data_IF_536915375939
#
_entry.id   IF_536915375939
#
_cell.length_a   1.000
_cell.length_b   1.000
_cell.length_c   1.000
_cell.angle_alpha   90.00
_cell.angle_beta   90.00
_cell.angle_gamma   90.00
#
_symmetry.space_group_name_H-M   'P 1'
#
loop_
_entity.id
_entity.type
_entity.pdbx_description
1 polymer ?
#
# COMPACT_ATOMS: atom_id res chain seq x y z
N UNK A 1 4.53 34.68 20.28
CA UNK A 1 5.01 33.09 19.80
C UNK A 1 5.77 33.08 20.71
N UNK A 2 5.47 32.32 21.74
CA UNK A 2 6.73 31.78 21.96
C UNK A 2 8.00 30.26 21.66
N UNK A 3 8.91 30.49 21.35
CA UNK A 3 10.00 29.46 20.65
C UNK A 3 10.47 28.94 21.98
N UNK A 4 11.25 28.07 21.99
CA UNK A 4 12.36 27.66 22.80
C UNK A 4 13.76 26.75 21.98
N UNK A 5 14.63 27.39 21.57
CA UNK A 5 16.24 26.98 21.05
C UNK A 5 16.89 26.28 22.02
N UNK A 6 17.15 25.06 21.64
CA UNK A 6 17.81 23.90 22.40
C UNK A 6 18.64 23.51 21.49
N UNK A 7 20.10 22.96 21.82
CA UNK A 7 20.70 21.86 21.24
C UNK A 7 20.21 20.19 20.90
N UNK A 8 19.81 20.23 22.51
CA UNK A 8 19.50 18.47 22.67
C UNK A 8 17.93 18.46 23.55
N UNK A 9 16.95 17.80 23.36
CA UNK A 9 16.53 17.29 24.18
C UNK A 9 16.77 15.57 24.29
N UNK A 10 16.26 15.40 25.73
CA UNK A 10 16.96 14.07 26.16
C UNK A 10 16.08 13.77 27.30
N UNK A 11 15.62 12.61 27.63
CA UNK A 11 14.27 12.56 28.86
C UNK A 11 14.89 12.81 29.95
N UNK A 12 14.50 13.31 31.36
CA UNK A 12 15.60 13.68 32.67
C UNK A 12 16.20 12.21 33.11
N UNK A 13 15.71 10.80 32.99
CA UNK A 13 16.06 9.91 32.99
C UNK A 13 17.30 8.78 32.57
N UNK A 14 18.09 8.98 32.26
CA UNK A 14 19.04 7.66 31.18
C UNK A 14 17.32 6.47 31.11
N UNK A 15 17.20 6.07 29.69
CA UNK A 15 16.31 5.16 29.08
C UNK A 15 14.93 5.65 28.65
N UNK A 16 14.59 6.55 29.75
CA UNK A 16 13.25 7.51 29.66
C UNK A 16 12.84 7.80 28.39
N UNK A 17 11.32 7.61 28.33
CA UNK A 17 11.02 8.24 27.08
C UNK A 17 11.02 9.88 27.34
N UNK A 18 10.59 10.82 25.85
CA UNK A 18 10.39 11.75 25.28
C UNK A 18 9.24 12.35 24.70
N UNK A 19 8.07 12.58 25.08
CA UNK A 19 7.06 12.94 24.73
C UNK A 19 6.84 14.54 24.33
N UNK A 20 7.07 14.80 22.80
CA UNK A 20 6.75 15.56 21.85
C UNK A 20 5.00 15.76 21.41
N UNK A 21 4.44 16.80 21.72
CA UNK A 21 2.90 17.22 21.74
C UNK A 21 1.85 16.02 22.86
N UNK A 22 0.62 16.50 22.87
CA UNK A 22 -0.82 16.06 23.44
C UNK A 22 -1.34 15.65 22.06
N UNK A 23 -2.42 14.53 22.50
CA UNK A 23 -3.59 13.92 21.65
C UNK A 23 -4.05 15.19 20.83
N UNK A 24 -3.97 15.65 19.55
CA UNK A 24 -4.35 16.84 18.43
C UNK A 24 -3.33 17.49 18.36
N UNK A 25 -2.39 17.40 19.20
CA UNK A 25 -0.65 18.25 18.24
C UNK A 25 -0.27 17.62 17.05
N UNK A 26 0.21 18.18 16.02
CA UNK A 26 1.47 18.11 15.15
C UNK A 26 2.82 18.49 15.17
N UNK A 27 3.44 17.51 15.27
CA UNK A 27 4.81 17.69 14.95
C UNK A 27 5.18 18.43 13.36
N UNK A 28 5.47 19.13 13.01
CA UNK A 28 5.74 19.52 11.92
C UNK A 28 7.49 19.97 11.75
N UNK A 29 7.86 19.13 10.26
CA UNK A 29 9.10 19.84 10.31
C UNK A 29 9.30 20.55 9.05
N UNK A 30 9.43 21.56 9.22
CA UNK A 30 9.65 22.45 7.75
C UNK A 30 10.41 22.75 6.93
N UNK A 31 10.50 22.87 5.35
CA UNK A 31 10.58 22.60 4.23
C UNK A 31 12.52 22.78 4.39
N UNK A 32 12.68 21.62 4.05
CA UNK A 32 14.38 21.53 3.78
C UNK A 32 14.70 20.79 5.30
N UNK A 33 13.96 20.60 6.56
CA UNK A 33 14.28 19.86 7.41
C UNK A 33 14.36 18.53 7.47
N UNK A 34 15.12 17.78 8.25
CA UNK A 34 15.70 16.34 8.36
C UNK A 34 15.21 16.02 9.46
N UNK A 35 14.33 14.86 9.32
CA UNK A 35 14.37 13.69 10.77
C UNK A 35 15.65 12.15 10.27
N UNK A 36 16.52 12.16 10.63
CA UNK A 36 17.28 11.41 11.27
C UNK A 36 17.32 10.11 11.83
N UNK A 37 16.88 9.13 11.61
CA UNK A 37 17.00 7.61 12.31
C UNK A 37 17.94 6.98 12.76
N UNK A 38 18.85 6.80 13.94
CA UNK A 38 19.90 6.57 13.86
C UNK A 38 19.84 4.96 12.95
N UNK A 39 21.10 4.19 12.79
CA UNK A 39 21.45 2.86 12.54
C UNK A 39 20.91 1.98 14.19
N UNK A 40 19.90 1.59 14.25
CA UNK A 40 19.69 -0.15 14.76
C UNK A 40 18.03 0.85 15.77
N UNK A 41 18.11 2.37 15.40
CA UNK A 41 16.75 2.68 16.18
C UNK A 41 15.38 2.16 15.05
N UNK A 42 14.30 2.22 15.41
CA UNK A 42 12.99 2.09 15.27
C UNK A 42 11.91 3.07 15.55
N UNK A 43 11.17 3.11 14.22
CA UNK A 43 9.76 4.16 14.20
C UNK A 43 9.03 2.95 14.03
N UNK A 44 7.93 3.41 15.26
CA UNK A 44 6.27 2.54 15.41
C UNK A 44 5.17 3.40 15.11
N UNK A 45 5.04 2.84 13.93
CA UNK A 45 3.63 3.98 13.48
C UNK A 45 2.71 2.73 13.44
N UNK A 46 2.29 3.41 14.84
CA UNK A 46 0.51 2.84 15.25
C UNK A 46 -0.21 3.13 14.63
N UNK A 47 0.06 4.23 13.82
CA UNK A 47 -1.22 5.61 12.94
C UNK A 47 -1.52 4.87 11.67
N UNK A 48 -1.81 6.08 10.41
CA UNK A 48 -1.84 5.73 9.09
C UNK A 48 -0.82 6.51 8.69
N UNK A 49 0.37 6.05 7.48
CA UNK A 49 1.37 6.22 7.16
C UNK A 49 0.98 6.77 6.25
N UNK A 50 0.83 8.26 5.54
CA UNK A 50 0.09 9.01 4.44
C UNK A 50 1.73 9.42 3.76
N UNK A 51 1.84 8.54 2.50
CA UNK A 51 3.12 9.37 2.01
C UNK A 51 4.22 8.91 2.81
N UNK A 52 4.25 8.28 3.41
CA UNK A 52 5.47 7.79 4.11
C UNK A 52 6.27 6.73 3.31
N UNK A 53 6.88 7.13 2.36
CA UNK A 53 8.45 6.37 1.66
C UNK A 53 7.67 5.00 0.76
N UNK A 54 6.66 4.89 1.04
CA UNK A 54 5.88 3.40 0.02
C UNK A 54 6.08 3.94 -1.58
N UNK A 55 7.16 3.41 -2.44
CA UNK A 55 7.73 3.84 -3.92
C UNK A 55 7.16 2.49 -4.06
N UNK A 56 6.38 1.84 -4.58
CA UNK A 56 6.69 0.55 -5.01
C UNK A 56 6.47 -0.85 -4.45
N UNK A 57 6.25 -0.62 -2.91
CA UNK A 57 6.35 -1.54 -1.98
C UNK A 57 4.75 -1.78 -1.89
N UNK A 58 3.94 -2.96 -1.89
CA UNK A 58 2.41 -3.57 -0.97
C UNK A 58 2.84 -4.11 0.18
N UNK A 59 1.73 -3.65 1.13
CA UNK A 59 2.03 -4.66 2.42
C UNK A 59 0.91 -5.99 2.09
N UNK A 60 1.86 -6.81 1.99
CA UNK A 60 1.15 -8.26 2.00
C UNK A 60 0.42 -8.82 2.75
N UNK A 61 -0.93 -9.09 2.54
CA UNK A 61 -1.97 -9.52 3.07
C UNK A 61 -1.65 -11.30 3.30
N UNK A 62 -1.50 -11.55 4.94
CA UNK A 62 -0.56 -12.64 5.25
C UNK A 62 -2.22 -13.91 4.90
N UNK A 63 -3.58 -13.44 4.96
CA UNK A 63 -4.88 -14.30 4.88
C UNK A 63 -4.93 -14.73 3.42
N UNK A 64 -5.19 -15.62 3.11
CA UNK A 64 -5.21 -15.77 1.71
C UNK A 64 -6.46 -15.70 1.23
N UNK A 65 -6.91 -15.60 0.45
CA UNK A 65 -8.28 -15.32 -0.60
C UNK A 65 -8.33 -15.98 -1.54
N UNK A 66 -9.71 -17.00 -1.20
CA UNK A 66 -10.31 -17.81 -1.78
C UNK A 66 -11.66 -17.02 -2.25
N UNK A 67 -12.20 -16.43 -2.05
CA UNK A 67 -13.47 -15.65 -3.04
C UNK A 67 -13.31 -14.50 -3.29
N UNK A 68 -14.46 -13.83 -4.04
CA UNK A 68 -14.29 -12.27 -4.47
C UNK A 68 -14.42 -11.51 -3.48
N UNK A 69 -13.28 -10.50 -3.48
CA UNK A 69 -13.08 -9.20 -2.39
C UNK A 69 -13.13 -8.23 -3.51
N UNK A 70 -12.96 -7.33 -2.35
CA UNK A 70 -12.73 -5.42 -2.90
C UNK A 70 -11.11 -5.46 -2.72
N UNK A 71 -10.05 -5.50 -3.20
CA UNK A 71 -8.95 -4.63 -2.66
C UNK A 71 -8.31 -3.20 -2.15
N UNK A 72 -7.44 -2.97 -1.42
CA UNK A 72 -7.17 -1.31 -0.58
C UNK A 72 -5.86 -1.60 -1.39
N UNK A 73 -5.84 -0.10 -1.62
CA UNK A 73 -4.95 0.47 -2.18
C UNK A 73 -3.95 0.58 -0.88
N UNK A 74 -2.49 0.20 -1.99
CA UNK A 74 -1.02 0.11 -0.74
C UNK A 74 -0.46 -1.86 -0.20
N UNK A 75 -1.56 -2.43 -0.79
CA UNK A 75 -2.03 -3.92 -0.56
C UNK A 75 -1.28 -5.03 -1.38
N UNK A 76 -0.92 -5.96 -1.24
CA UNK A 76 -1.08 -6.87 -1.49
C UNK A 76 -1.44 -8.79 -1.24
N UNK A 77 -2.11 -9.26 -2.66
CA UNK A 77 -2.83 -10.65 -1.69
C UNK A 77 -2.51 -11.91 -2.55
N UNK A 78 -2.55 -12.65 -1.45
CA UNK A 78 -2.37 -14.42 -2.06
C UNK A 78 -3.41 -14.65 -2.11
N UNK A 79 -4.03 -15.17 -3.42
CA UNK A 79 -5.13 -15.62 -4.13
C UNK A 79 -5.33 -16.69 -4.57
N UNK A 80 -5.89 -17.85 -3.78
CA UNK A 80 -6.79 -19.27 -4.19
C UNK A 80 -7.34 -19.64 -4.83
N UNK A 81 -7.38 -19.87 -6.24
CA UNK A 81 -8.38 -20.36 -6.93
C UNK A 81 -8.86 -21.67 -7.42
N UNK A 82 -8.20 -22.35 -6.32
CA UNK A 82 -8.52 -23.51 -6.31
C UNK A 82 -10.06 -24.20 -6.58
N UNK A 83 -10.73 -23.57 -5.44
CA UNK A 83 -12.32 -23.82 -5.35
C UNK A 83 -12.58 -23.14 -6.63
N UNK A 84 -12.33 -22.43 -7.49
CA UNK A 84 -13.14 -21.76 -8.62
C UNK A 84 -12.47 -20.30 -8.93
N UNK A 85 -13.05 -19.74 -10.27
CA UNK A 85 -12.55 -18.32 -10.55
C UNK A 85 -12.95 -17.03 -9.26
N UNK A 86 -12.03 -16.37 -9.40
CA UNK A 86 -12.19 -15.08 -8.06
C UNK A 86 -12.54 -14.02 -8.76
N UNK A 87 -13.05 -12.97 -8.35
CA UNK A 87 -13.40 -11.57 -9.02
C UNK A 87 -12.98 -10.45 -7.69
N UNK A 88 -12.12 -9.55 -7.77
CA UNK A 88 -11.35 -8.99 -7.43
C UNK A 88 -11.71 -7.37 -7.67
N UNK A 89 -12.78 -6.53 -7.14
CA UNK A 89 -12.83 -5.16 -7.37
C UNK A 89 -11.84 -4.41 -6.85
N UNK A 90 -10.98 -3.65 -7.68
CA UNK A 90 -10.02 -2.67 -7.69
C UNK A 90 -10.31 -1.75 -6.95
N UNK A 91 -9.78 -0.67 -5.98
CA UNK A 91 -9.95 0.67 -5.17
C UNK A 91 -10.13 1.38 -6.53
N UNK A 92 -10.55 2.82 -6.22
CA UNK A 92 -10.95 3.65 -6.49
C UNK A 92 -9.31 4.57 -6.98
N UNK A 93 -9.42 4.46 -8.20
CA UNK A 93 -8.17 5.29 -9.16
C UNK A 93 -7.73 6.35 -8.12
N UNK A 94 -6.66 6.61 -8.08
CA UNK A 94 -5.73 7.56 -6.94
C UNK A 94 -4.34 7.81 -7.70
N UNK A 95 -3.90 8.73 -8.40
CA UNK A 95 -2.34 8.58 -8.80
C UNK A 95 -1.36 8.27 -7.92
N UNK A 96 -0.45 6.79 -8.62
CA UNK A 96 0.70 6.28 -7.45
C UNK A 96 -0.37 5.44 -6.43
N UNK A 97 -1.86 4.98 -6.33
CA UNK A 97 -1.69 3.99 -6.03
C UNK A 97 -1.60 2.95 -6.18
N UNK A 98 -1.10 1.79 -5.48
CA UNK A 98 -0.45 0.72 -6.05
C UNK A 98 -1.44 -0.53 -5.29
N UNK A 99 -1.66 -2.02 -6.35
CA UNK A 99 -2.17 -3.02 -5.96
C UNK A 99 -1.28 -4.18 -6.16
N UNK A 100 -0.81 -5.60 -5.47
CA UNK A 100 -0.28 -6.51 -6.09
C UNK A 100 -0.99 -7.76 -5.46
N UNK A 101 -1.35 -8.50 -7.10
CA UNK A 101 -1.61 -9.81 -6.95
C UNK A 101 -0.47 -11.13 -6.68
N UNK A 102 -0.66 -12.38 -6.39
CA UNK A 102 0.20 -13.26 -6.38
C UNK A 102 -0.77 -14.63 -6.43
N UNK A 103 -0.79 -15.68 -7.45
CA UNK A 103 -1.13 -17.07 -7.24
C UNK A 103 -1.01 -17.76 -6.12
N UNK A 104 -1.39 -18.01 -5.57
CA UNK A 104 -1.06 -18.63 -4.50
C UNK A 104 -0.57 -20.18 -4.29
N UNK A 105 -1.95 -20.81 -5.22
CA UNK A 105 -1.69 -22.22 -5.55
C UNK A 105 -1.14 -22.80 -7.00
N UNK A 106 -0.80 -21.91 -7.85
CA UNK A 106 -0.47 -21.69 -8.99
C UNK A 106 -1.90 -22.63 -10.19
N UNK A 107 -2.90 -21.88 -9.81
CA UNK A 107 -3.95 -22.60 -10.98
C UNK A 107 -5.36 -21.36 -11.22
N UNK A 108 -4.46 -19.94 -11.47
CA UNK A 108 -5.05 -19.09 -12.42
C UNK A 108 -5.06 -19.58 -13.52
N UNK A 109 -3.96 -20.58 -14.29
CA UNK A 109 -4.23 -20.56 -15.71
C UNK A 109 -5.78 -21.54 -15.77
N UNK A 110 -6.00 -22.64 -14.45
CA UNK A 110 -7.39 -23.48 -14.77
C UNK A 110 -8.71 -22.35 -14.27
N UNK A 111 -8.50 -21.35 -13.42
CA UNK A 111 -9.14 -20.84 -12.24
C UNK A 111 -8.64 -19.21 -12.73
N UNK A 112 -9.61 -18.76 -13.52
CA UNK A 112 -8.37 -17.35 -13.55
C UNK A 112 -9.20 -16.52 -12.38
N UNK A 113 -7.99 -15.14 -11.77
CA UNK A 113 -8.91 -13.89 -10.96
C UNK A 113 -8.87 -12.90 -12.40
N UNK A 114 -9.97 -12.17 -11.86
CA UNK A 114 -11.19 -11.50 -12.68
C UNK A 114 -10.70 -9.90 -12.12
N UNK A 115 -9.95 -8.81 -12.59
CA UNK A 115 -9.86 -7.93 -11.90
C UNK A 115 -10.96 -6.77 -12.68
N UNK A 116 -12.03 -6.46 -11.38
CA UNK A 116 -13.02 -5.51 -11.60
C UNK A 116 -12.38 -4.44 -11.69
N UNK A 117 -12.82 -3.09 -12.52
CA UNK A 117 -12.25 -1.88 -12.61
C UNK A 117 -13.07 -1.18 -11.34
N UNK A 118 -12.79 -0.03 -10.76
CA UNK A 118 -13.79 0.74 -9.85
C UNK A 118 -14.35 2.36 -10.92
N UNK A 119 -15.68 1.67 -10.75
CA UNK A 119 -16.99 2.46 -11.80
C UNK A 119 -15.94 3.40 -13.24
N UNK A 120 -15.69 3.89 -13.93
CA UNK A 120 -15.03 4.55 -14.75
C UNK A 120 -13.78 4.24 -14.94
N UNK A 121 -12.76 3.55 -14.24
CA UNK A 121 -11.27 3.80 -13.92
C UNK A 121 -10.57 2.48 -14.74
N UNK A 122 -9.91 2.41 -15.65
CA UNK A 122 -9.26 1.82 -16.65
C UNK A 122 -8.84 1.07 -16.19
N UNK A 123 -8.33 -0.35 -16.73
CA UNK A 123 -7.20 -1.05 -16.70
C UNK A 123 -6.16 -1.26 -18.13
N UNK A 124 -5.23 -0.63 -18.28
CA UNK A 124 -4.18 -0.77 -19.49
C UNK A 124 -5.36 0.01 -20.91
N UNK A 125 -5.55 1.18 -19.98
CA UNK A 125 -6.04 1.84 -21.33
C UNK A 125 -7.90 1.35 -21.62
N UNK A 126 -8.39 0.36 -21.21
CA UNK A 126 -9.29 -0.04 -21.67
C UNK A 126 -10.17 -0.04 -20.48
N UNK A 127 -11.81 0.06 -20.54
CA UNK A 127 -13.27 -0.29 -19.61
C UNK A 127 -13.47 -1.42 -19.60
N UNK A 128 -12.36 -2.58 -19.86
CA UNK A 128 -13.12 -3.78 -19.77
C UNK A 128 -11.99 -4.70 -18.28
N UNK A 129 -12.83 -5.33 -18.01
CA UNK A 129 -12.06 -6.14 -16.71
C UNK A 129 -10.75 -6.48 -16.89
N UNK A 130 -10.12 -6.70 -16.52
CA UNK A 130 -8.72 -7.51 -17.14
C UNK A 130 -8.75 -9.16 -16.02
N UNK A 131 -8.05 -9.90 -16.76
CA UNK A 131 -7.93 -11.10 -16.19
C UNK A 131 -6.24 -11.82 -16.05
N UNK A 132 -6.20 -12.23 -14.77
CA UNK A 132 -4.82 -13.08 -14.37
C UNK A 132 -5.20 -14.07 -14.53
N UNK A 133 -4.64 -14.94 -15.72
CA UNK A 133 -4.86 -16.50 -15.81
C UNK A 133 -3.75 -17.39 -16.30
N UNK A 134 -1.93 -16.50 -15.61
CA UNK A 134 -0.87 -17.51 -16.06
C UNK A 134 -0.62 -18.22 -14.64
N UNK A 135 -0.51 -19.39 -14.91
CA UNK A 135 0.13 -20.20 -13.58
C UNK A 135 1.29 -19.54 -12.70
N UNK A 136 1.05 -19.67 -11.51
CA UNK A 136 1.65 -18.67 -10.71
C UNK A 136 2.13 -17.50 -10.94
N UNK A 137 1.62 -17.02 -11.69
CA UNK A 137 1.66 -15.64 -12.11
C UNK A 137 1.65 -14.08 -11.14
N UNK A 138 2.41 -13.24 -10.65
CA UNK A 138 2.71 -12.26 -10.00
C UNK A 138 2.18 -11.18 -10.55
N UNK A 139 1.84 -10.14 -10.06
CA UNK A 139 1.62 -8.82 -10.89
C UNK A 139 1.51 -7.62 -9.89
N UNK A 140 1.83 -6.99 -9.97
CA UNK A 140 1.89 -4.92 -9.53
C UNK A 140 0.97 -4.07 -10.30
N UNK A 141 0.21 -3.76 -9.80
CA UNK A 141 -0.23 -2.37 -10.50
C UNK A 141 -0.37 -1.13 -10.28
N UNK A 142 -0.04 -0.34 -10.73
CA UNK A 142 0.01 0.95 -10.36
C UNK A 142 -0.85 2.28 -11.14
N UNK A 143 -1.85 2.29 -10.42
CA UNK A 143 -2.82 3.93 -11.31
C UNK A 143 -1.92 4.94 -11.47
N UNK A 144 -2.01 5.57 -12.91
CA UNK A 144 -1.34 6.38 -12.70
C UNK A 144 -2.17 7.73 -13.58
N UNK A 145 -2.95 7.82 -13.83
CA UNK A 145 -4.06 8.49 -14.47
C UNK A 145 -5.41 8.20 -14.99
N UNK A 146 -5.90 9.22 -15.45
CA UNK A 146 -7.77 8.60 -16.08
C UNK A 146 -7.57 8.26 -17.33
N UNK A 147 -6.44 8.17 -18.07
CA UNK A 147 -6.25 7.95 -19.84
C UNK A 147 -5.67 6.49 -19.88
N UNK A 148 -4.87 5.85 -18.48
CA UNK A 148 -4.40 4.37 -19.04
C UNK A 148 -5.01 3.69 -17.58
N UNK A 149 -5.08 4.72 -16.60
CA UNK A 149 -5.92 3.50 -15.61
C UNK A 149 -5.20 2.78 -14.75
N UNK A 150 -5.39 1.89 -14.43
CA UNK A 150 -4.05 0.77 -13.58
C UNK A 150 -3.21 -0.07 -14.83
N UNK A 151 -2.16 -0.08 -14.56
CA UNK A 151 -0.63 -0.38 -15.13
C UNK A 151 -0.11 -1.98 -14.61
N UNK A 152 0.07 -2.29 -14.86
CA UNK A 152 1.04 -3.67 -14.24
C UNK A 152 2.41 -3.32 -14.94
N UNK A 153 3.49 -3.06 -13.89
CA UNK A 153 4.48 -2.91 -13.52
C UNK A 153 5.86 -3.86 -13.87
N UNK A 154 5.32 -4.68 -13.87
CA UNK A 154 6.51 -6.42 -13.70
C UNK A 154 5.59 -7.15 -14.65
#
# INVERSE_FOLDING_TARGET
MSEIKVNKISPRTACGTTTLGDSGDTFNLPSGGTLTIASGATINNNGTANNFGATGAVNWQTTVKTSGFTATSGEGYFVNTTGGAVSVNLPAGTAGAVVGFKDYAKTFDTNAVTLVQNGSDKIGGSTVNATLGTEGQAVTLVFIDSTQGWLVTD
#
